data_IF_852126657492
#
_entry.id   IF_852126657492
#
_cell.length_a   1.000
_cell.length_b   1.000
_cell.length_c   1.000
_cell.angle_alpha   90.00
_cell.angle_beta   90.00
_cell.angle_gamma   90.00
#
_symmetry.space_group_name_H-M   'P 1'
#
loop_
_entity.id
_entity.type
_entity.pdbx_description
1 polymer ?
#
# COMPACT_ATOMS: atom_id res chain seq x y z
N UNK A 1 -19.49 48.02 -40.67
CA UNK A 1 -18.16 47.05 -40.48
C UNK A 1 -19.32 46.29 -39.53
N UNK A 2 -19.75 45.19 -39.84
CA UNK A 2 -20.51 44.64 -38.58
C UNK A 2 -19.48 43.97 -38.20
N UNK A 3 -19.08 43.30 -36.56
CA UNK A 3 -18.54 42.71 -35.71
C UNK A 3 -19.68 41.42 -35.32
N UNK A 4 -19.17 40.14 -35.63
CA UNK A 4 -19.49 39.25 -35.27
C UNK A 4 -19.41 38.46 -34.11
N UNK A 5 -19.92 38.89 -32.80
CA UNK A 5 -19.77 38.42 -31.67
C UNK A 5 -19.82 37.12 -31.40
N UNK A 6 -19.38 36.12 -31.92
CA UNK A 6 -19.35 34.59 -31.17
C UNK A 6 -19.65 33.73 -30.19
N UNK A 7 -20.33 33.57 -29.62
CA UNK A 7 -20.90 33.18 -28.50
C UNK A 7 -19.93 32.04 -28.37
N UNK A 8 -19.13 32.05 -27.53
CA UNK A 8 -18.62 30.82 -26.97
C UNK A 8 -19.12 30.19 -25.86
N UNK A 9 -19.45 29.06 -25.95
CA UNK A 9 -20.26 27.81 -25.04
C UNK A 9 -19.66 27.39 -24.38
N UNK A 10 -18.93 27.61 -23.15
CA UNK A 10 -17.97 26.68 -22.61
C UNK A 10 -19.02 25.62 -21.77
N UNK A 11 -18.73 24.17 -22.21
CA UNK A 11 -19.15 22.90 -21.14
C UNK A 11 -18.54 22.73 -19.61
N UNK A 12 -19.07 22.53 -19.11
CA UNK A 12 -18.23 22.14 -17.42
C UNK A 12 -18.73 20.61 -17.62
N UNK A 13 -17.58 19.88 -17.51
CA UNK A 13 -16.88 18.60 -17.38
C UNK A 13 -16.77 18.22 -15.95
N UNK A 14 -17.54 17.87 -14.98
CA UNK A 14 -17.41 17.17 -14.13
C UNK A 14 -16.71 16.04 -13.80
N UNK A 15 -15.64 15.58 -13.58
CA UNK A 15 -14.70 14.54 -13.46
C UNK A 15 -15.13 14.00 -11.97
N UNK A 16 -16.08 13.19 -12.31
CA UNK A 16 -16.16 12.12 -10.73
C UNK A 16 -14.85 11.47 -10.68
N UNK A 17 -14.39 11.15 -9.36
CA UNK A 17 -13.27 10.75 -8.87
C UNK A 17 -14.30 9.00 -9.16
N UNK A 18 -13.35 8.07 -9.52
CA UNK A 18 -13.18 6.67 -9.85
C UNK A 18 -13.57 6.08 -8.60
N UNK A 19 -14.72 5.00 -8.47
CA UNK A 19 -14.80 4.10 -6.99
C UNK A 19 -14.30 2.87 -6.79
N UNK A 20 -14.98 2.07 -6.25
CA UNK A 20 -14.78 0.59 -6.45
C UNK A 20 -15.37 0.23 -7.65
N UNK A 21 -16.63 0.22 -8.00
CA UNK A 21 -16.78 -0.44 -9.41
C UNK A 21 -16.10 -0.02 -10.67
N UNK A 22 -15.63 1.40 -10.72
CA UNK A 22 -14.31 1.63 -11.83
C UNK A 22 -13.09 0.46 -11.83
N UNK A 23 -12.65 -0.37 -11.08
CA UNK A 23 -11.21 -0.65 -10.05
C UNK A 23 -11.49 -2.05 -11.72
N UNK A 24 -12.39 -2.42 -12.27
CA UNK A 24 -11.71 -3.30 -13.74
C UNK A 24 -11.48 -2.63 -14.92
N UNK A 25 -11.64 -1.47 -14.95
CA UNK A 25 -11.21 -0.73 -15.88
C UNK A 25 -9.97 0.11 -15.32
N UNK A 26 -9.87 0.37 -14.94
CA UNK A 26 -8.75 0.55 -14.14
C UNK A 26 -7.65 -0.10 -14.36
N UNK A 27 -6.36 0.45 -15.27
CA UNK A 27 -5.24 -0.38 -15.42
C UNK A 27 -4.08 -0.48 -14.31
N UNK A 28 -3.96 -1.66 -13.81
CA UNK A 28 -3.37 -2.09 -12.91
C UNK A 28 -1.41 -1.46 -13.41
N UNK A 29 -1.23 -0.87 -11.96
CA UNK A 29 0.13 -0.63 -11.82
C UNK A 29 0.17 0.59 -12.54
N UNK A 30 -0.38 1.58 -13.29
CA UNK A 30 -0.82 3.12 -13.23
C UNK A 30 -0.69 3.90 -12.54
N UNK A 31 -0.48 4.89 -12.41
CA UNK A 31 -0.73 5.92 -11.44
C UNK A 31 -2.14 6.74 -11.04
N UNK A 32 -3.61 6.02 -12.01
CA UNK A 32 -4.61 5.99 -12.17
C UNK A 32 -5.03 6.02 -10.31
N UNK A 33 -5.86 6.29 -9.96
CA UNK A 33 -6.15 5.81 -8.44
C UNK A 33 -8.01 5.62 -8.68
N UNK A 34 -8.54 4.89 -7.50
CA UNK A 34 -9.80 4.92 -7.18
C UNK A 34 -9.91 5.58 -5.74
N UNK A 35 -11.17 6.27 -5.37
CA UNK A 35 -11.41 6.56 -3.89
C UNK A 35 -12.40 5.36 -3.49
N UNK A 36 -11.95 5.07 -2.33
CA UNK A 36 -13.02 4.12 -1.56
C UNK A 36 -12.85 4.19 0.23
N UNK A 37 -13.93 4.46 0.64
CA UNK A 37 -14.03 4.85 2.29
C UNK A 37 -13.32 6.12 2.02
N UNK A 38 -13.18 7.06 1.35
CA UNK A 38 -12.53 8.54 1.65
C UNK A 38 -11.20 8.21 1.41
N UNK A 39 -10.27 7.21 1.08
CA UNK A 39 -9.15 7.17 0.67
C UNK A 39 -8.51 6.72 -1.19
N UNK A 40 -7.68 7.38 -1.62
CA UNK A 40 -6.95 7.48 -2.65
C UNK A 40 -6.32 5.96 -2.56
N UNK A 41 -6.65 5.11 -3.61
CA UNK A 41 -6.14 3.45 -3.39
C UNK A 41 -5.19 3.64 -4.98
N UNK A 42 -4.36 2.91 -5.15
CA UNK A 42 -3.60 2.53 -6.06
C UNK A 42 -4.15 1.27 -6.74
N UNK A 43 -4.18 0.52 -7.60
CA UNK A 43 -4.51 -0.35 -8.18
C UNK A 43 -2.95 -1.32 -8.55
N UNK A 44 -2.79 -2.02 -7.76
CA UNK A 44 -1.25 -2.48 -7.97
C UNK A 44 -1.64 -3.82 -9.05
N UNK A 45 -2.35 -4.72 -8.96
CA UNK A 45 -2.76 -6.08 -9.28
C UNK A 45 -4.33 -6.52 -9.24
N UNK A 46 -4.79 -6.83 -10.63
CA UNK A 46 -5.71 -7.65 -11.05
C UNK A 46 -5.66 -8.78 -11.26
N UNK A 47 -5.97 -10.28 -10.40
CA UNK A 47 -6.20 -11.09 -10.41
C UNK A 47 -7.15 -12.16 -9.81
N UNK A 48 -7.50 -13.50 -10.90
CA UNK A 48 -8.70 -14.32 -10.60
C UNK A 48 -10.08 -13.11 -10.20
N UNK A 49 -10.74 -12.18 -10.46
CA UNK A 49 -11.59 -11.45 -9.74
C UNK A 49 -11.24 -10.87 -8.87
N UNK A 50 -9.87 -10.38 -8.11
CA UNK A 50 -9.57 -9.99 -6.96
C UNK A 50 -8.53 -8.43 -7.00
N UNK A 51 -8.25 -7.98 -6.92
CA UNK A 51 -7.45 -6.77 -6.85
C UNK A 51 -6.46 -6.48 -5.86
N UNK A 52 -5.23 -6.22 -5.88
CA UNK A 52 -4.29 -6.02 -4.85
C UNK A 52 -4.56 -4.40 -5.03
N UNK A 53 -4.59 -3.45 -3.68
CA UNK A 53 -4.90 -1.77 -3.34
C UNK A 53 -3.82 -1.77 -2.56
N UNK A 54 -3.36 -0.36 -2.51
CA UNK A 54 -2.60 0.08 -2.07
C UNK A 54 -2.72 1.37 -1.55
N UNK A 55 -3.08 2.11 -0.62
CA UNK A 55 -2.76 3.58 -0.43
C UNK A 55 -1.81 4.48 -0.80
N UNK A 56 -2.47 5.60 -1.34
CA UNK A 56 -1.58 6.47 -1.90
C UNK A 56 -1.03 7.59 -1.40
N UNK A 57 -1.72 7.80 0.09
CA UNK A 57 -1.00 8.80 1.23
C UNK A 57 -1.24 7.69 2.25
N UNK A 58 -0.33 8.18 3.36
CA UNK A 58 -0.67 7.69 4.75
C UNK A 58 -2.02 7.67 5.48
N UNK A 59 -2.69 6.94 5.55
CA UNK A 59 -4.28 6.99 6.25
C UNK A 59 -4.30 6.64 7.82
N UNK A 60 -3.26 6.93 8.68
CA UNK A 60 -3.05 6.72 9.80
C UNK A 60 -1.41 7.28 10.33
N UNK A 61 -1.18 7.40 11.22
CA UNK A 61 -0.08 7.86 12.15
C UNK A 61 0.18 7.09 13.13
N UNK A 62 1.50 5.81 12.98
CA UNK A 62 1.05 4.70 14.25
C UNK A 62 2.27 4.15 14.63
N UNK A 63 2.71 3.74 15.82
CA UNK A 63 3.57 3.07 16.07
C UNK A 63 4.06 1.67 15.22
N UNK A 64 5.00 1.40 14.70
CA UNK A 64 4.94 -0.40 14.33
C UNK A 64 5.13 -0.89 15.77
N UNK A 65 5.85 -0.94 16.57
CA UNK A 65 5.36 -1.69 17.58
C UNK A 65 6.47 -1.08 18.42
N UNK A 66 6.06 -1.96 20.23
CA UNK A 66 6.79 -1.13 21.19
C UNK A 66 7.29 -2.51 22.57
N UNK A 67 7.49 -3.52 21.94
CA UNK A 67 7.57 -4.90 22.76
C UNK A 67 8.63 -5.44 21.88
N UNK A 68 9.82 -6.11 22.19
CA UNK A 68 10.40 -7.48 22.11
C UNK A 68 9.78 -8.49 21.68
N UNK A 69 9.27 -9.45 20.72
CA UNK A 69 10.17 -8.60 19.25
C UNK A 69 9.14 -8.10 18.07
N UNK A 70 9.92 -7.32 17.81
CA UNK A 70 9.81 -6.58 17.14
C UNK A 70 9.25 -7.26 15.39
N UNK A 71 8.60 -7.70 15.31
CA UNK A 71 8.43 -8.59 14.33
C UNK A 71 6.81 -7.97 13.36
N UNK A 72 6.77 -8.24 12.16
CA UNK A 72 4.86 -8.25 11.56
C UNK A 72 4.10 -8.66 12.66
N UNK A 73 4.32 -10.15 12.80
CA UNK A 73 3.49 -10.97 13.30
C UNK A 73 2.94 -10.51 14.50
N UNK A 74 4.04 -9.74 15.50
CA UNK A 74 3.29 -9.70 17.10
C UNK A 74 3.37 -8.32 17.32
N UNK A 75 3.51 -7.74 15.70
CA UNK A 75 3.53 -6.11 15.63
C UNK A 75 1.71 -5.38 15.92
N UNK A 76 2.01 -4.33 17.37
CA UNK A 76 0.76 -3.84 17.62
C UNK A 76 0.03 -2.95 16.15
N UNK A 77 0.81 -2.58 15.24
CA UNK A 77 0.23 -1.97 14.17
C UNK A 77 -0.66 -2.90 12.84
N UNK A 78 -0.10 -4.46 12.71
CA UNK A 78 -0.58 -5.34 12.29
C UNK A 78 -2.31 -5.77 13.01
N UNK A 79 -2.14 -5.42 14.29
CA UNK A 79 -3.56 -5.72 15.15
C UNK A 79 -4.49 -4.55 14.99
N UNK A 80 -4.01 -3.52 14.96
CA UNK A 80 -4.61 -1.72 14.45
C UNK A 80 -5.29 -2.41 13.07
N UNK A 81 -4.42 -2.37 11.96
CA UNK A 81 -4.56 -2.53 10.44
C UNK A 81 -5.76 -3.78 10.39
N UNK A 82 -6.00 -4.88 11.15
CA UNK A 82 -6.89 -6.20 10.89
C UNK A 82 -7.98 -6.15 11.88
N UNK A 83 -8.36 -5.03 12.70
CA UNK A 83 -8.84 -4.97 13.56
C UNK A 83 -9.70 -3.58 13.81
N UNK A 84 -9.78 -2.51 14.53
CA UNK A 84 -9.79 -1.07 14.92
C UNK A 84 -10.10 -0.32 13.02
N UNK A 85 -8.76 -0.56 12.43
CA UNK A 85 -8.96 0.50 11.16
C UNK A 85 -9.96 -0.36 10.07
N UNK A 86 -9.44 -1.55 9.70
CA UNK A 86 -10.69 -2.38 8.53
C UNK A 86 -12.14 -2.38 9.21
N UNK A 87 -12.30 -2.87 10.50
CA UNK A 87 -13.62 -2.66 11.19
C UNK A 87 -14.11 -1.07 11.12
N UNK A 88 -13.80 -0.16 10.49
CA UNK A 88 -13.89 1.48 10.60
C UNK A 88 -14.28 1.61 8.91
N UNK A 89 -14.39 1.23 8.35
CA UNK A 89 -14.10 1.30 6.72
C UNK A 89 -15.55 0.31 6.42
N UNK A 90 -16.31 0.89 5.46
CA UNK A 90 -17.73 0.79 4.82
C UNK A 90 -17.56 -0.87 3.75
N UNK A 91 -17.04 -0.15 2.76
CA UNK A 91 -16.60 -1.00 1.32
C UNK A 91 -15.46 -2.10 1.68
N UNK A 92 -14.41 -1.42 2.63
CA UNK A 92 -13.04 -2.19 2.08
C UNK A 92 -13.12 -3.63 3.22
N UNK A 93 -14.09 -3.52 4.65
CA UNK A 93 -14.20 -4.34 5.31
C UNK A 93 -15.05 -5.35 4.68
N UNK A 94 -16.33 -5.57 3.80
CA UNK A 94 -16.88 -6.16 3.33
C UNK A 94 -16.26 -7.10 2.09
N UNK A 95 -15.58 -5.88 1.22
CA UNK A 95 -14.46 -6.95 0.15
C UNK A 95 -12.94 -7.49 0.78
N UNK A 96 -12.34 -7.11 1.80
CA UNK A 96 -10.98 -7.36 1.97
C UNK A 96 -10.56 -9.00 1.70
N UNK A 97 -10.03 -9.34 1.68
CA UNK A 97 -9.40 -11.11 1.63
C UNK A 97 -8.59 -11.27 2.25
N UNK A 98 -8.60 -12.16 2.83
CA UNK A 98 -7.91 -12.72 4.27
C UNK A 98 -6.49 -13.32 2.96
N UNK A 99 -5.85 -13.07 2.88
CA UNK A 99 -4.00 -13.36 2.35
C UNK A 99 -2.96 -13.85 3.22
N UNK A 100 -1.83 -15.03 2.73
CA UNK A 100 -0.88 -15.04 3.61
C UNK A 100 0.12 -14.85 2.77
N UNK A 101 0.69 -13.93 3.85
CA UNK A 101 1.68 -12.65 3.55
C UNK A 101 3.04 -13.26 4.39
N UNK A 102 3.81 -13.66 3.85
CA UNK A 102 5.48 -13.90 4.14
C UNK A 102 5.91 -12.82 4.49
N UNK A 103 7.15 -12.90 5.57
CA UNK A 103 8.03 -11.64 5.99
C UNK A 103 8.97 -11.96 6.88
N UNK A 104 10.35 -11.51 6.63
CA UNK A 104 11.36 -12.22 6.81
C UNK A 104 11.27 -11.72 8.61
N UNK A 105 11.90 -12.39 9.16
CA UNK A 105 11.71 -12.76 10.52
C UNK A 105 12.81 -11.18 11.18
N UNK A 106 14.05 -11.29 10.66
CA UNK A 106 14.69 -10.19 11.28
C UNK A 106 15.53 -9.60 9.84
N UNK A 107 16.79 -8.71 10.33
CA UNK A 107 17.38 -8.05 9.31
C UNK A 107 18.37 -9.16 8.48
N UNK A 108 18.89 -10.36 9.07
CA UNK A 108 19.99 -11.09 8.39
C UNK A 108 18.71 -12.80 8.51
N UNK A 109 17.48 -13.09 8.71
CA UNK A 109 16.47 -13.52 8.57
C UNK A 109 17.11 -15.02 7.36
N UNK A 110 17.32 -16.24 8.14
CA UNK A 110 17.31 -17.41 6.76
C UNK A 110 15.67 -17.68 7.39
N UNK A 111 15.17 -17.32 8.23
CA UNK A 111 13.85 -17.96 8.33
C UNK A 111 12.53 -17.02 7.96
N UNK A 112 11.64 -17.03 8.12
CA UNK A 112 10.23 -16.27 7.43
C UNK A 112 9.21 -16.86 8.41
N UNK A 113 8.24 -15.42 8.45
CA UNK A 113 6.56 -15.74 9.33
C UNK A 113 5.86 -15.53 8.36
N UNK A 114 4.67 -16.35 8.21
CA UNK A 114 3.91 -16.01 7.38
C UNK A 114 2.58 -15.53 8.63
N UNK A 115 1.81 -15.03 8.02
CA UNK A 115 0.53 -14.46 8.81
C UNK A 115 -0.58 -14.49 7.68
N UNK A 116 -1.77 -14.99 8.01
CA UNK A 116 -2.51 -14.53 7.47
C UNK A 116 -3.69 -13.05 7.89
N UNK A 117 -3.65 -12.15 6.54
CA UNK A 117 -3.37 -10.97 6.90
C UNK A 117 -5.19 -10.41 5.98
N UNK A 118 -5.87 -9.51 6.18
CA UNK A 118 -7.06 -8.66 5.28
C UNK A 118 -6.08 -7.74 4.94
N UNK A 119 -5.38 -6.79 5.96
CA UNK A 119 -4.81 -5.34 5.92
C UNK A 119 -3.44 -5.71 5.92
N UNK A 120 -2.33 -5.34 5.26
CA UNK A 120 -0.57 -5.45 5.52
C UNK A 120 0.15 -4.66 4.87
N UNK A 121 1.37 -4.05 5.18
CA UNK A 121 2.16 -3.20 4.88
C UNK A 121 2.78 -4.10 3.49
N UNK A 122 3.10 -2.95 2.73
CA UNK A 122 4.23 -3.71 1.60
C UNK A 122 5.46 -3.81 2.07
N UNK A 123 6.88 -4.17 1.67
CA UNK A 123 7.59 -4.66 1.86
C UNK A 123 8.60 -3.96 0.72
N UNK A 124 10.12 -3.96 1.43
CA UNK A 124 10.91 -3.46 0.88
C UNK A 124 11.04 -4.03 -0.62
N UNK A 125 11.16 -5.82 -0.78
CA UNK A 125 11.18 -6.56 -1.82
C UNK A 125 9.98 -6.20 -2.94
N UNK A 126 8.65 -5.66 -2.40
CA UNK A 126 7.58 -5.60 -3.09
C UNK A 126 7.42 -4.39 -3.68
N UNK A 127 8.27 -3.38 -3.60
CA UNK A 127 8.63 -1.69 -3.97
C UNK A 127 10.13 -1.59 -4.24
N UNK A 128 11.08 -1.83 -4.05
CA UNK A 128 12.59 -2.28 -4.70
C UNK A 128 13.30 -2.72 -5.20
N UNK A 129 12.85 -4.81 -5.03
CA UNK A 129 13.26 -5.46 -5.43
C UNK A 129 14.17 -6.04 -4.31
N UNK A 130 14.31 -5.38 -3.53
CA UNK A 130 15.75 -5.40 -2.64
C UNK A 130 15.33 -5.70 -1.12
N UNK A 131 16.18 -6.51 -0.22
CA UNK A 131 16.60 -6.11 1.29
C UNK A 131 17.73 -6.10 2.15
N UNK A 132 17.67 -5.39 2.77
CA UNK A 132 18.34 -4.73 3.00
C UNK A 132 19.32 -4.07 2.34
N UNK A 133 18.44 -2.89 1.30
CA UNK A 133 19.33 -2.34 0.09
C UNK A 133 19.84 -2.76 -0.46
N UNK A 134 19.35 -4.23 -0.20
CA UNK A 134 20.43 -5.75 -1.89
C UNK A 134 19.44 -6.00 -2.45
N UNK A 135 19.75 -6.51 -3.77
CA UNK A 135 18.75 -6.92 -4.82
C UNK A 135 18.24 -8.22 -4.25
N UNK A 136 17.07 -8.90 -3.70
CA UNK A 136 16.36 -10.20 -3.73
C UNK A 136 16.19 -11.03 -4.69
N UNK A 137 15.70 -11.77 -4.46
CA UNK A 137 15.35 -12.73 -5.91
C UNK A 137 14.80 -14.40 -4.90
N UNK A 138 14.66 -14.30 -3.71
CA UNK A 138 14.08 -14.92 -2.48
C UNK A 138 12.76 -15.55 -3.04
N UNK A 139 12.10 -16.38 -3.45
CA UNK A 139 10.89 -17.24 -4.07
C UNK A 139 9.71 -16.58 -3.13
N UNK A 140 10.21 -16.91 -1.18
CA UNK A 140 9.55 -16.18 -0.32
C UNK A 140 9.22 -14.92 0.07
N UNK A 141 9.71 -13.78 -1.03
CA UNK A 141 9.83 -12.46 -0.76
C UNK A 141 8.52 -12.25 -1.37
N UNK A 142 7.27 -11.60 -1.20
CA UNK A 142 6.26 -11.27 -1.81
C UNK A 142 5.86 -10.07 -2.33
N UNK A 143 5.97 -10.90 -3.82
CA UNK A 143 6.36 -10.81 -4.80
C UNK A 143 5.07 -10.91 -6.10
N UNK A 144 5.00 -9.96 -7.04
CA UNK A 144 3.89 -10.71 -8.09
C UNK A 144 4.74 -10.93 -9.53
N UNK A 145 4.61 -12.03 -10.08
CA UNK A 145 4.99 -12.52 -11.08
C UNK A 145 6.28 -12.17 -11.27
N UNK A 146 7.21 -12.71 -9.87
CA UNK A 146 8.88 -12.65 -10.10
C UNK A 146 8.85 -11.04 -10.35
N UNK A 147 8.34 -9.95 -9.90
CA UNK A 147 8.82 -8.85 -10.31
C UNK A 147 8.28 -7.78 -9.21
N UNK A 148 8.62 -6.94 -8.97
CA UNK A 148 8.42 -5.65 -8.12
C UNK A 148 6.74 -5.46 -7.85
N UNK A 149 5.83 -5.43 -6.90
CA UNK A 149 4.66 -5.37 -6.84
C UNK A 149 4.26 -3.98 -7.55
N UNK A 150 5.12 -2.93 -7.08
CA UNK A 150 5.09 -1.31 -7.08
C UNK A 150 6.04 -1.00 -8.57
N UNK A 151 5.29 -1.07 -9.92
CA UNK A 151 6.12 -1.25 -11.13
C UNK A 151 6.51 0.35 -11.26
N UNK A 152 5.79 1.39 -10.75
CA UNK A 152 6.11 2.58 -11.36
C UNK A 152 6.39 3.41 -9.31
N UNK A 153 7.52 3.91 -9.82
CA UNK A 153 8.21 4.48 -8.91
C UNK A 153 7.59 5.64 -8.58
N UNK A 154 6.95 6.13 -9.29
CA UNK A 154 6.23 7.80 -8.48
C UNK A 154 5.15 7.27 -7.09
N UNK A 155 4.55 6.20 -7.71
CA UNK A 155 3.44 5.67 -6.51
C UNK A 155 4.16 4.92 -5.18
N UNK A 156 5.85 5.54 -5.15
CA UNK A 156 6.15 5.30 -3.57
C UNK A 156 6.33 6.73 -2.78
N UNK A 157 6.50 7.68 -3.65
CA UNK A 157 6.16 9.09 -2.97
C UNK A 157 4.74 9.25 -2.57
N UNK A 158 4.80 10.34 -2.02
CA UNK A 158 3.48 11.00 -1.06
C UNK A 158 3.62 11.76 -0.42
N UNK A 159 2.38 12.72 -0.30
CA UNK A 159 2.12 13.92 0.17
C UNK A 159 2.25 14.58 1.71
N UNK A 160 1.29 13.61 2.22
CA UNK A 160 0.82 13.86 3.68
C UNK A 160 2.17 13.18 4.87
N UNK A 161 3.24 14.13 5.25
CA UNK A 161 4.03 13.52 6.38
C UNK A 161 5.09 13.30 5.42
N UNK A 162 6.17 12.64 6.47
CA UNK A 162 7.82 12.19 6.05
C UNK A 162 7.99 10.72 5.67
N UNK A 163 7.72 9.65 6.52
CA UNK A 163 7.81 8.85 6.41
C UNK A 163 6.55 7.52 6.84
N UNK A 164 6.75 6.53 6.01
CA UNK A 164 5.68 5.59 5.67
C UNK A 164 6.31 4.56 6.77
N UNK A 165 5.92 3.58 7.09
CA UNK A 165 6.11 1.63 7.57
C UNK A 165 6.47 1.24 6.43
N UNK A 166 7.25 0.19 6.13
CA UNK A 166 7.11 -0.73 5.24
C UNK A 166 7.20 -2.30 6.31
N UNK A 167 7.10 -3.60 5.65
CA UNK A 167 7.08 -4.68 7.07
C UNK A 167 8.54 -5.05 6.62
N UNK A 168 9.43 -4.54 6.29
CA UNK A 168 10.54 -5.32 6.35
C UNK A 168 11.88 -4.96 7.50
N UNK A 169 11.96 -5.88 8.29
CA UNK A 169 12.97 -5.70 9.64
C UNK A 169 14.29 -5.46 8.71
N UNK A 170 14.97 -4.51 9.44
CA UNK A 170 16.27 -4.17 9.21
C UNK A 170 17.09 -3.84 11.19
N UNK A 171 18.50 -3.39 10.57
CA UNK A 171 19.37 -3.66 11.90
C UNK A 171 18.84 -2.57 12.44
N UNK A 172 18.16 -3.48 14.40
CA UNK A 172 17.67 -2.53 15.22
C UNK A 172 16.52 -1.54 14.60
N UNK A 173 16.03 -1.65 13.41
CA UNK A 173 15.02 -0.54 13.02
C UNK A 173 14.14 -1.74 11.97
N UNK A 174 12.79 -1.03 11.65
CA UNK A 174 11.78 -1.44 10.55
C UNK A 174 12.49 -0.20 8.76
N UNK A 175 12.07 -0.99 8.18
CA UNK A 175 12.75 -0.26 6.76
C UNK A 175 11.00 0.97 6.64
N UNK A 176 11.32 1.96 6.02
CA UNK A 176 10.26 3.12 5.60
C UNK A 176 10.55 3.56 4.08
N UNK A 177 9.37 3.75 4.12
CA UNK A 177 9.59 4.62 2.34
C UNK A 177 9.43 6.18 3.25
N UNK A 178 9.84 6.81 2.56
CA UNK A 178 10.30 8.36 2.69
C UNK A 178 9.16 9.20 1.70
N UNK A 179 8.84 10.18 1.64
CA UNK A 179 8.15 11.24 0.97
C UNK A 179 8.36 11.17 -0.66
N UNK A 180 9.89 11.13 -0.35
CA UNK A 180 10.30 11.59 -1.78
C UNK A 180 10.48 10.12 -2.77
N UNK A 181 9.99 8.96 -2.01
CA UNK A 181 9.83 7.57 -2.66
C UNK A 181 10.97 6.34 -2.35
N UNK A 182 11.79 7.25 -1.38
CA UNK A 182 13.40 6.69 -1.45
C UNK A 182 13.38 5.78 -0.41
N UNK A 183 14.24 4.15 0.04
CA UNK A 183 13.86 3.84 1.12
C UNK A 183 14.73 4.45 2.03
N UNK A 184 14.44 3.50 3.43
CA UNK A 184 15.62 4.09 4.84
C UNK A 184 14.65 2.96 5.70
N UNK A 185 14.82 3.42 7.22
CA UNK A 185 14.50 2.35 8.14
C UNK A 185 14.66 3.74 9.16
N UNK A 186 13.82 3.20 10.78
CA UNK A 186 13.93 3.95 11.42
C UNK A 186 13.15 3.41 12.40
N UNK A 187 13.26 3.76 13.96
CA UNK A 187 12.95 2.47 15.51
C UNK A 187 11.52 2.61 15.18
N UNK A 188 10.72 1.36 16.22
CA UNK A 188 9.92 0.66 16.06
C UNK A 188 8.93 1.74 16.66
N UNK A 189 9.50 1.93 17.76
CA UNK A 189 8.86 2.92 18.81
C UNK A 189 8.14 4.25 18.15
N UNK A 190 8.68 4.91 17.03
CA UNK A 190 7.94 6.29 16.41
C UNK A 190 6.45 6.10 15.82
N UNK A 191 5.84 7.26 15.73
CA UNK A 191 4.45 7.16 15.16
C UNK A 191 5.09 7.72 14.05
N UNK A 192 4.57 7.20 12.70
CA UNK A 192 4.95 7.31 11.43
C UNK A 192 3.38 6.90 10.82
N UNK A 193 3.44 7.14 9.31
CA UNK A 193 2.76 6.87 8.93
C UNK A 193 2.22 6.13 7.86
N UNK A 194 1.14 5.40 7.72
CA UNK A 194 0.43 3.98 7.84
C UNK A 194 0.05 3.97 5.69
N UNK A 195 0.49 3.40 5.39
CA UNK A 195 0.02 3.03 4.07
C UNK A 195 -0.47 1.42 3.78
N UNK A 196 -1.84 1.11 4.07
CA UNK A 196 -2.01 -0.25 3.75
C UNK A 196 -2.08 -0.68 2.86
N UNK A 197 -1.76 -1.74 2.63
CA UNK A 197 -2.05 -2.55 0.90
C UNK A 197 -3.58 -3.85 1.77
N UNK A 198 -4.19 -4.29 0.85
CA UNK A 198 -4.88 -5.12 0.76
C UNK A 198 -5.71 -5.98 -0.51
N UNK A 199 -6.13 -7.36 -0.13
CA UNK A 199 -6.58 -7.40 -1.70
C UNK A 199 -8.58 -7.31 -1.45
N UNK A 200 -8.35 -7.54 -2.32
CA UNK A 200 -10.17 -7.25 -2.41
C UNK A 200 -11.18 -7.81 -3.33
N UNK A 201 -11.66 -8.53 -3.12
CA UNK A 201 -12.92 -9.39 -3.65
C UNK A 201 -13.85 -8.38 -4.93
N UNK A 202 -13.50 -8.11 -6.32
CA UNK A 202 -14.17 -7.71 -6.88
C UNK A 202 -15.74 -8.33 -7.44
N UNK A 203 -16.04 -9.67 -7.34
CA UNK A 203 -17.13 -10.10 -7.54
C UNK A 203 -17.74 -9.82 -6.56
N UNK A 204 -19.12 -9.97 -6.62
CA UNK A 204 -20.63 -9.56 -5.67
C UNK A 204 -20.82 -10.54 -4.90
#
# INVERSE_FOLDING_TARGET
>A
SQEMAGLRTYKTITVKPLDFEDIPSVTAGSTTTVTIDGVEWYVLVKDNGKALLWAKDPVAEKQFHYTNPYTWQRSSLRTYLNGDWLNSTTILKEKAVQTDITTRSQYNATDWITTTDAVFLLSEADLFGTFNGTATSNAQDYTYGNSVIVPDQHMRAFSSGSFCWLRSPYNGSMAIVLNSGTLGSYSYSSSLGVRPALWVNLVS
#
